data_IF_480462331514
#
_entry.id   IF_480462331514
#
_cell.length_a   1.000
_cell.length_b   1.000
_cell.length_c   1.000
_cell.angle_alpha   90.00
_cell.angle_beta   90.00
_cell.angle_gamma   90.00
#
_symmetry.space_group_name_H-M   'P 1'
#
loop_
_entity.id
_entity.type
_entity.pdbx_description
1 polymer ?
#
# COMPACT_ATOMS: atom_id res chain seq x y z
N UNK A 1 1.21 -7.47 1.80
CA UNK A 1 0.83 -6.66 1.83
C UNK A 1 -0.76 -6.29 2.21
N UNK A 2 -1.44 -6.47 1.31
CA UNK A 2 -2.88 -6.69 0.92
C UNK A 2 -3.74 -7.29 1.46
N UNK A 3 -3.74 -8.52 1.96
CA UNK A 3 -4.17 -9.76 3.07
C UNK A 3 -3.67 -9.13 4.27
N UNK A 4 -2.61 -9.04 4.51
CA UNK A 4 -2.14 -8.08 6.25
C UNK A 4 -2.81 -7.22 6.48
N UNK A 5 -3.58 -6.01 5.16
CA UNK A 5 -4.42 -5.11 5.70
C UNK A 5 -5.84 -5.37 5.86
N UNK A 6 -6.26 -6.35 5.02
CA UNK A 6 -7.61 -6.68 5.20
C UNK A 6 -7.67 -7.12 6.25
N UNK A 7 -6.50 -7.88 6.98
CA UNK A 7 -6.66 -8.69 8.54
C UNK A 7 -6.94 -7.30 9.20
N UNK A 8 -5.87 -6.15 9.67
CA UNK A 8 -5.85 -5.06 10.13
C UNK A 8 -7.53 -4.52 10.45
N UNK A 9 -8.14 -4.18 9.21
CA UNK A 9 -8.97 -3.72 9.04
C UNK A 9 -10.35 -4.46 9.36
N UNK A 10 -10.31 -5.73 9.69
CA UNK A 10 -11.27 -6.55 10.29
C UNK A 10 -11.31 -6.78 11.24
N UNK A 11 -10.07 -6.93 12.34
CA UNK A 11 -9.96 -6.47 13.61
C UNK A 11 -10.69 -5.57 14.28
N UNK A 12 -9.78 -4.16 13.65
CA UNK A 12 -10.34 -2.60 13.64
C UNK A 12 -11.85 -2.76 13.53
N UNK A 13 -12.92 -2.57 13.09
CA UNK A 13 -13.93 -2.76 12.57
C UNK A 13 -15.02 -3.93 13.52
N UNK A 14 -14.37 -5.06 13.73
CA UNK A 14 -14.71 -6.20 14.65
C UNK A 14 -14.56 -5.40 16.12
N UNK A 15 -13.42 -5.09 16.35
CA UNK A 15 -13.63 -4.48 17.72
C UNK A 15 -14.69 -2.69 17.79
N UNK A 16 -14.51 -2.26 17.13
CA UNK A 16 -15.71 -1.33 17.02
C UNK A 16 -16.96 -1.23 17.77
N UNK A 17 -17.34 -2.84 16.27
CA UNK A 17 -18.63 -2.84 15.94
C UNK A 17 -18.94 -4.27 16.76
N UNK A 18 -18.70 -4.65 17.85
CA UNK A 18 -19.48 -5.96 18.16
C UNK A 18 -20.55 -6.52 18.11
N UNK A 19 -20.32 -7.80 17.41
CA UNK A 19 -21.65 -8.62 17.08
C UNK A 19 -21.53 -8.58 15.51
N UNK A 20 -20.84 -7.53 15.01
CA UNK A 20 -20.54 -7.24 13.54
C UNK A 20 -20.51 -8.86 12.76
N UNK A 21 -21.14 -9.14 11.78
CA UNK A 21 -20.83 -9.97 10.90
C UNK A 21 -20.23 -9.94 9.32
N UNK A 22 -18.58 -9.73 9.50
CA UNK A 22 -17.49 -9.58 8.29
C UNK A 22 -17.17 -10.51 7.44
N UNK A 23 -17.40 -10.45 7.19
CA UNK A 23 -16.24 -11.29 5.73
C UNK A 23 -14.94 -10.85 5.01
N UNK A 24 -14.02 -11.25 4.50
CA UNK A 24 -12.89 -11.20 4.11
C UNK A 24 -13.19 -10.21 2.46
N UNK A 25 -14.05 -10.55 1.81
CA UNK A 25 -14.62 -10.10 0.97
C UNK A 25 -14.89 -8.53 0.80
N UNK A 26 -15.73 -8.64 2.30
CA UNK A 26 -16.13 -7.23 2.67
C UNK A 26 -15.30 -6.16 2.95
N UNK A 27 -14.34 -6.51 3.72
CA UNK A 27 -13.32 -5.86 4.14
C UNK A 27 -12.32 -5.20 2.95
N UNK A 28 -12.04 -6.31 2.35
CA UNK A 28 -11.29 -6.25 0.95
C UNK A 28 -12.18 -4.90 -0.01
N UNK A 29 -12.99 -5.36 -0.20
CA UNK A 29 -13.94 -4.36 -1.13
C UNK A 29 -13.96 -2.56 -0.25
N UNK A 30 -14.05 -2.44 1.01
CA UNK A 30 -13.97 -1.63 1.18
C UNK A 30 -12.47 -0.78 1.40
N UNK A 31 -11.95 -2.09 1.76
CA UNK A 31 -9.88 -1.12 1.29
C UNK A 31 -10.07 -0.76 0.06
N UNK A 32 -10.41 -1.79 -0.91
CA UNK A 32 -10.31 -0.93 -2.59
C UNK A 32 -10.91 0.30 -3.13
N UNK A 33 -12.04 0.42 -2.00
CA UNK A 33 -13.07 1.87 -2.74
C UNK A 33 -12.38 3.06 -1.64
N UNK A 34 -12.34 2.81 -0.50
CA UNK A 34 -12.01 3.83 0.04
C UNK A 34 -10.85 4.38 0.93
N UNK A 35 -9.54 3.38 0.50
CA UNK A 35 -8.22 3.32 1.44
C UNK A 35 -7.33 4.60 1.11
N UNK A 36 -7.06 5.59 1.78
CA UNK A 36 -6.53 6.50 2.14
C UNK A 36 -5.62 7.08 3.38
N UNK A 37 -4.62 7.70 3.40
CA UNK A 37 -4.07 8.30 4.35
C UNK A 37 -3.78 9.21 4.17
N UNK A 38 -3.41 10.01 5.39
CA UNK A 38 -3.14 11.63 5.72
C UNK A 38 -4.53 12.48 6.57
N UNK A 39 -4.61 13.73 6.68
CA UNK A 39 -5.19 14.21 7.45
C UNK A 39 -6.69 14.96 7.37
N UNK A 40 -6.79 14.06 6.13
CA UNK A 40 -8.39 14.16 5.82
C UNK A 40 -9.74 13.17 6.47
N UNK A 41 -10.59 13.73 7.03
CA UNK A 41 -11.49 12.92 7.39
C UNK A 41 -12.89 12.74 6.03
N UNK A 42 -12.46 11.54 6.08
CA UNK A 42 -13.38 10.70 5.05
C UNK A 42 -14.70 9.85 5.48
N UNK A 43 -15.61 10.75 4.84
CA UNK A 43 -16.91 9.73 5.65
C UNK A 43 -16.93 8.65 4.53
N UNK A 44 -16.97 7.38 5.08
CA UNK A 44 -16.85 5.84 4.32
C UNK A 44 -18.28 4.58 4.70
N UNK A 45 -19.04 5.19 4.10
CA UNK A 45 -20.73 4.80 4.84
C UNK A 45 -20.86 2.99 3.98
N UNK A 46 -20.48 2.28 5.03
CA UNK A 46 -20.80 0.34 4.83
C UNK A 46 -22.11 0.16 5.39
N UNK A 47 -22.62 -0.82 5.11
CA UNK A 47 -23.83 -1.59 5.04
C UNK A 47 -23.10 -2.59 6.23
N UNK A 48 -23.15 -2.67 7.41
CA UNK A 48 -22.65 -3.63 8.22
C UNK A 48 -24.03 -4.33 9.15
N UNK A 49 -23.82 -5.83 9.01
CA UNK A 49 -24.65 -6.65 9.77
C UNK A 49 -24.41 -6.56 11.42
N UNK A 50 -25.02 -6.05 12.64
CA UNK A 50 -24.48 -5.91 13.63
C UNK A 50 -25.73 -6.90 14.63
N UNK A 51 -25.58 -8.44 15.19
CA UNK A 51 -26.71 -8.69 15.64
C UNK A 51 -27.89 -9.09 15.02
N UNK A 52 -27.91 -9.32 13.55
CA UNK A 52 -28.97 -9.19 12.32
C UNK A 52 -29.41 -8.29 12.15
N UNK A 53 -28.85 -7.00 12.55
CA UNK A 53 -29.59 -6.10 12.12
C UNK A 53 -28.86 -5.34 10.90
N UNK A 54 -29.26 -4.61 9.73
CA UNK A 54 -28.67 -4.11 9.41
C UNK A 54 -28.82 -2.34 9.78
N UNK A 55 -27.41 -1.89 9.47
CA UNK A 55 -26.76 -0.61 9.90
C UNK A 55 -25.92 -0.11 9.18
N UNK A 56 -25.94 1.67 8.67
CA UNK A 56 -25.23 2.52 7.79
C UNK A 56 -24.09 2.75 9.09
N UNK A 57 -23.04 1.89 8.70
CA UNK A 57 -21.91 2.76 9.82
C UNK A 57 -20.47 3.71 8.81
N UNK A 58 -19.73 4.59 9.38
CA UNK A 58 -18.96 5.03 8.92
C UNK A 58 -17.62 4.49 9.68
N UNK A 59 -17.14 3.68 8.93
CA UNK A 59 -15.46 3.54 9.07
C UNK A 59 -14.39 4.25 8.50
N UNK A 60 -14.37 5.42 7.56
CA UNK A 60 -13.44 6.71 7.42
C UNK A 60 -12.21 6.27 8.32
N UNK A 61 -12.62 6.65 9.22
CA UNK A 61 -11.44 6.58 10.54
C UNK A 61 -10.71 5.59 10.61
N UNK A 62 -11.13 4.10 10.36
CA UNK A 62 -10.83 2.99 11.28
C UNK A 62 -9.67 2.65 9.17
N UNK A 63 -10.40 3.37 8.39
CA UNK A 63 -9.51 2.17 7.17
C UNK A 63 -8.38 3.29 7.14
N UNK A 64 -8.60 4.72 7.21
CA UNK A 64 -7.24 5.82 7.57
C UNK A 64 -6.55 5.40 8.53
N UNK A 65 -6.76 4.78 9.70
CA UNK A 65 -6.00 4.47 10.71
C UNK A 65 -5.06 3.04 9.98
N UNK A 66 -5.66 1.91 9.70
CA UNK A 66 -5.37 0.82 9.10
C UNK A 66 -4.48 0.67 7.94
N UNK A 67 -4.70 1.87 6.95
CA UNK A 67 -3.65 2.01 5.78
C UNK A 67 -2.52 2.75 6.36
N UNK A 68 -2.36 3.58 7.33
CA UNK A 68 -1.25 4.55 8.19
C UNK A 68 -0.14 3.60 8.82
N UNK A 69 -0.95 2.26 9.41
CA UNK A 69 -0.04 1.10 9.76
C UNK A 69 1.34 0.83 8.47
N UNK A 70 0.48 0.85 7.44
CA UNK A 70 1.27 0.54 6.51
C UNK A 70 2.54 0.91 6.13
N UNK A 71 2.75 2.72 6.93
CA UNK A 71 3.34 3.49 6.66
C UNK A 71 4.71 3.21 6.61
N UNK A 72 5.07 2.94 7.91
CA UNK A 72 6.11 2.90 8.62
C UNK A 72 7.00 1.37 8.03
N UNK A 73 6.50 -0.07 7.63
CA UNK A 73 6.33 -0.97 7.00
C UNK A 73 7.29 -0.33 5.87
N UNK A 74 6.77 0.24 4.74
CA UNK A 74 7.56 0.49 3.81
C UNK A 74 8.68 1.70 4.08
N UNK A 75 8.40 2.70 5.10
CA UNK A 75 9.67 3.21 5.27
C UNK A 75 10.93 2.87 5.80
N UNK A 76 10.73 1.60 6.87
CA UNK A 76 11.94 1.04 6.80
C UNK A 76 12.62 0.23 6.17
N UNK A 77 11.36 -0.53 5.06
CA UNK A 77 11.71 -1.38 3.99
C UNK A 77 13.24 -0.50 2.89
N UNK A 78 12.29 1.29 2.50
CA UNK A 78 13.25 1.87 2.12
C UNK A 78 14.58 2.35 2.39
N UNK A 79 14.25 2.39 3.72
CA UNK A 79 15.73 3.19 4.29
C UNK A 79 16.64 1.99 4.51
N UNK A 80 16.48 0.65 4.83
CA UNK A 80 16.99 -0.66 4.95
C UNK A 80 17.46 -0.76 3.15
N UNK A 81 16.96 -0.62 2.46
CA UNK A 81 17.68 -0.77 0.80
C UNK A 81 18.76 0.49 0.68
N UNK A 82 18.22 1.89 1.03
CA UNK A 82 19.19 2.74 0.88
C UNK A 82 20.38 2.46 1.42
N UNK A 83 20.57 2.01 2.41
CA UNK A 83 21.68 1.85 3.35
C UNK A 83 22.52 0.66 3.09
N UNK A 84 21.67 -0.29 2.16
CA UNK A 84 22.89 -0.95 1.69
C UNK A 84 23.77 -0.64 0.08
N UNK A 85 23.29 0.81 0.12
CA UNK A 85 23.99 1.48 -1.68
C UNK A 85 25.34 2.24 -1.07
N UNK A 86 26.21 2.50 -1.46
CA UNK A 86 27.65 2.99 -1.27
C UNK A 86 26.50 4.37 -1.17
N UNK A 87 27.67 5.04 -0.15
CA UNK A 87 27.28 6.62 0.25
C UNK A 87 27.02 7.07 -0.99
N UNK A 88 28.38 7.56 -2.25
CA UNK A 88 27.88 7.84 -3.28
C UNK A 88 26.48 8.11 -4.33
N UNK A 89 25.84 6.66 -4.15
CA UNK A 89 24.93 6.88 -4.57
C UNK A 89 23.55 7.22 -3.92
N UNK A 90 23.51 6.24 -2.84
CA UNK A 90 22.66 6.98 -1.89
C UNK A 90 21.39 8.65 -2.46
N UNK A 91 22.32 9.30 -2.29
CA UNK A 91 21.01 10.24 -3.48
C UNK A 91 20.50 9.78 -4.90
N UNK A 92 20.89 9.48 -5.12
CA UNK A 92 20.20 8.81 -6.46
C UNK A 92 19.40 7.87 -6.20
N UNK A 93 19.57 6.95 -4.93
CA UNK A 93 18.35 6.26 -4.84
C UNK A 93 17.64 6.91 -3.94
N UNK A 94 17.26 7.60 -3.00
CA UNK A 94 16.22 8.97 -2.63
C UNK A 94 15.43 9.36 -3.36
N UNK A 95 16.45 9.75 -4.38
CA UNK A 95 15.55 10.53 -5.81
C UNK A 95 14.38 9.66 -6.74
N UNK A 96 14.74 8.09 -6.54
CA UNK A 96 14.49 7.76 -7.46
C UNK A 96 13.78 6.03 -6.89
N UNK A 97 12.51 6.81 -5.63
CA UNK A 97 11.69 5.74 -5.22
C UNK A 97 10.53 5.49 -5.39
N UNK A 98 10.65 4.26 -6.12
CA UNK A 98 9.22 3.71 -6.94
C UNK A 98 8.26 2.85 -6.28
N UNK A 99 6.65 3.48 -6.02
CA UNK A 99 5.92 2.66 -5.14
C UNK A 99 5.17 1.50 -6.12
N UNK A 100 5.38 0.93 -6.31
CA UNK A 100 4.49 -0.47 -7.04
C UNK A 100 3.42 -1.60 -6.57
N UNK A 101 2.16 -2.41 -6.68
CA UNK A 101 1.45 -2.86 -6.21
C UNK A 101 0.58 -2.68 -5.31
N UNK A 102 -0.87 -3.41 -5.26
CA UNK A 102 -1.83 -2.37 -4.73
C UNK A 102 -1.68 -1.50 -3.91
N UNK A 103 -0.66 -2.13 -2.91
CA UNK A 103 -0.32 -1.04 -1.96
C UNK A 103 -0.65 0.78 -1.95
N UNK A 104 -0.05 0.44 -3.33
CA UNK A 104 0.35 2.26 -3.96
C UNK A 104 -0.58 2.73 -4.36
N UNK A 105 -1.51 1.98 -4.71
CA UNK A 105 -3.01 2.74 -4.96
C UNK A 105 -3.63 3.30 -3.92
N UNK A 106 -2.95 3.21 -2.43
CA UNK A 106 -3.92 4.22 -1.19
C UNK A 106 -3.35 5.28 -1.64
N UNK A 107 -4.38 6.12 -1.54
CA UNK A 107 -4.27 7.61 -1.62
C UNK A 107 -3.32 8.61 -0.95
N UNK A 108 -2.73 9.37 -1.00
CA UNK A 108 -1.70 9.88 -0.02
C UNK A 108 -0.75 8.81 0.05
N UNK A 109 -0.30 7.67 -0.32
CA UNK A 109 0.90 7.28 -0.06
C UNK A 109 1.96 7.75 -0.17
N UNK A 110 2.30 7.89 -0.99
CA UNK A 110 3.51 8.34 -2.13
C UNK A 110 3.70 9.47 -0.71
N UNK A 111 3.35 10.59 -0.63
CA UNK A 111 3.31 11.88 -0.25
C UNK A 111 3.91 11.49 1.37
N UNK A 112 3.05 10.71 1.95
CA UNK A 112 3.37 10.42 3.64
C UNK A 112 4.36 9.29 3.75
N UNK A 113 4.79 8.52 2.70
CA UNK A 113 6.16 7.91 2.88
C UNK A 113 7.41 8.65 2.66
N UNK A 114 7.17 10.01 1.73
CA UNK A 114 8.20 10.94 1.34
C UNK A 114 8.61 11.75 2.36
N UNK A 115 7.22 12.18 3.51
CA UNK A 115 7.13 13.03 4.30
C UNK A 115 7.82 12.05 5.80
N UNK A 116 7.79 11.07 5.56
CA UNK A 116 8.23 9.90 7.17
C UNK A 116 9.98 9.90 6.48
N UNK A 117 10.64 10.19 5.06
CA UNK A 117 11.77 9.80 5.17
C UNK A 117 12.60 11.17 5.15
N UNK A 118 11.74 12.05 5.08
CA UNK A 118 12.65 13.40 5.24
C UNK A 118 13.86 13.92 5.68
N UNK A 119 13.91 13.11 7.26
CA UNK A 119 14.76 12.58 8.05
C UNK A 119 16.07 12.07 7.40
N UNK A 120 16.16 11.26 6.03
CA UNK A 120 17.51 10.70 5.55
C UNK A 120 17.82 12.13 4.38
N UNK A 121 17.30 12.77 4.17
CA UNK A 121 17.32 14.04 3.22
C UNK A 121 16.05 14.29 2.03
N UNK A 122 16.71 14.82 1.40
CA UNK A 122 15.78 15.11 0.08
C UNK A 122 15.36 13.93 -0.69
N UNK A 123 13.82 13.54 -0.73
CA UNK A 123 13.39 12.63 -1.33
C UNK A 123 12.40 12.44 -2.20
N UNK A 124 12.21 11.45 -2.99
CA UNK A 124 11.20 11.79 -4.55
C UNK A 124 10.66 9.96 -4.33
N UNK A 125 9.45 10.32 -4.20
CA UNK A 125 8.51 9.01 -4.11
C UNK A 125 7.60 9.47 -4.77
N UNK A 126 7.02 8.27 -5.64
CA UNK A 126 6.12 8.10 -6.69
C UNK A 126 5.25 6.89 -7.06
N UNK A 127 3.83 6.52 -7.12
CA UNK A 127 3.14 4.94 -7.71
C UNK A 127 3.58 5.18 -9.50
N UNK A 128 3.60 3.98 -9.73
CA UNK A 128 3.82 3.86 -11.06
C UNK A 128 2.17 4.01 -11.60
N UNK A 129 1.73 4.28 -12.93
CA UNK A 129 0.36 4.72 -13.22
C UNK A 129 -0.15 3.23 -13.23
N UNK A 130 0.30 2.09 -13.51
CA UNK A 130 -0.48 0.54 -13.31
C UNK A 130 0.05 0.41 -12.56
N UNK A 131 0.03 0.58 -10.96
CA UNK A 131 0.90 -0.42 -9.91
C UNK A 131 0.56 -2.29 -10.26
N UNK A 132 -0.50 -2.47 -10.81
CA UNK A 132 -0.81 -4.13 -10.40
C UNK A 132 -0.49 -4.79 -11.28
N UNK A 133 -0.20 -4.12 -12.86
CA UNK A 133 0.20 -5.11 -13.54
C UNK A 133 1.89 -4.34 -14.42
N UNK A 134 2.37 -3.38 -13.67
CA UNK A 134 3.64 -2.77 -14.17
C UNK A 134 4.88 -4.06 -13.65
N UNK A 135 4.34 -4.87 -13.06
CA UNK A 135 5.95 -5.95 -12.58
C UNK A 135 5.74 -7.12 -13.69
N UNK A 136 4.89 -7.41 -13.96
CA UNK A 136 4.29 -8.62 -15.64
C UNK A 136 4.72 -7.76 -16.50
N UNK A 137 4.65 -6.51 -17.06
CA UNK A 137 4.25 -5.96 -17.97
C UNK A 137 6.01 -5.39 -18.56
N UNK A 138 6.57 -5.23 -17.52
CA UNK A 138 8.29 -4.82 -17.35
C UNK A 138 8.93 -6.34 -17.83
N UNK A 139 8.53 -7.24 -16.94
CA UNK A 139 9.12 -8.57 -16.90
C UNK A 139 8.57 -8.68 -18.63
N UNK A 140 7.46 -8.33 -19.26
CA UNK A 140 7.38 -8.74 -20.63
C UNK A 140 7.90 -8.07 -21.83
N UNK A 141 8.69 -7.04 -21.12
CA UNK A 141 9.48 -6.33 -21.89
C UNK A 141 11.05 -6.63 -22.19
N UNK A 142 11.48 -7.09 -20.86
CA UNK A 142 12.96 -7.28 -21.05
C UNK A 142 12.28 -8.80 -21.58
N UNK A 143 11.51 -9.83 -21.16
CA UNK A 143 11.99 -10.65 -21.98
C UNK A 143 12.25 -10.49 -23.92
N UNK A 144 11.29 -9.92 -24.17
CA UNK A 144 11.47 -9.39 -25.48
C UNK A 144 12.62 -8.51 -25.89
N UNK A 145 13.68 -7.98 -24.87
CA UNK A 145 14.69 -7.65 -25.67
C UNK A 145 15.92 -8.31 -25.25
N UNK A 146 15.74 -9.52 -24.40
CA UNK A 146 16.87 -10.26 -23.68
C UNK A 146 17.37 -11.22 -24.72
N UNK A 147 19.06 -10.95 -24.84
CA UNK A 147 19.66 -12.40 -25.65
C UNK A 147 19.13 -13.77 -25.42
N UNK A 148 19.22 -14.70 -26.47
CA UNK A 148 18.99 -16.09 -26.31
C UNK A 148 19.42 -16.42 -25.62
N UNK A 149 20.81 -16.30 -25.03
CA UNK A 149 21.98 -17.32 -24.31
C UNK A 149 21.86 -16.74 -22.49
N UNK A 150 21.25 -15.39 -22.55
CA UNK A 150 20.65 -15.15 -20.92
C UNK A 150 19.06 -15.31 -20.54
N UNK A 151 18.59 -16.16 -21.75
CA UNK A 151 16.68 -16.69 -21.41
C UNK A 151 17.21 -17.82 -21.20
N UNK A 152 18.43 -18.53 -21.57
CA UNK A 152 18.73 -19.83 -21.53
C UNK A 152 19.07 -20.34 -20.20
N UNK A 153 19.54 -19.11 -19.49
CA UNK A 153 20.59 -19.10 -18.06
C UNK A 153 19.38 -19.09 -17.01
N UNK A 154 18.21 -18.46 -17.20
CA UNK A 154 17.40 -18.55 -16.37
C UNK A 154 16.22 -19.71 -16.33
N UNK A 155 16.11 -20.58 -17.78
CA UNK A 155 15.50 -21.53 -17.17
C UNK A 155 16.08 -22.94 -16.75
#
# INVERSE_FOLDING_TARGET
AGDWLDGILMEMVSTKYTGAQLTKDMVRLWKEKYSYVGEDDRECMVELSVEGKKNIVDIGDLVRKGCEQLIPHVVNGVKAIIATADPEYQPQFRNNIILSGGGSMIEGVADMVADQLADIGDVRVWCVDNPIESVASGALKLAGVMPDDQYTAIS
#
